data_IF_033280678464
#
_entry.id   IF_033280678464
#
_cell.length_a   1.000
_cell.length_b   1.000
_cell.length_c   1.000
_cell.angle_alpha   90.00
_cell.angle_beta   90.00
_cell.angle_gamma   90.00
#
_symmetry.space_group_name_H-M   'P 1'
#
loop_
_entity.id
_entity.type
_entity.pdbx_description
1 polymer ?
#
# COMPACT_ATOMS: atom_id res chain seq x y z
N UNK A 1 -11.67 9.20 30.71
CA UNK A 1 -11.68 8.45 31.77
C UNK A 1 -10.29 7.64 32.17
N UNK A 2 -9.05 8.68 31.65
CA UNK A 2 -7.83 7.92 32.66
C UNK A 2 -7.38 9.42 33.31
N UNK A 3 -8.25 10.53 33.37
CA UNK A 3 -7.24 12.09 34.16
C UNK A 3 -7.27 12.87 32.77
N UNK A 4 -7.04 12.22 31.51
CA UNK A 4 -6.80 14.02 30.55
C UNK A 4 -7.80 14.42 30.26
N UNK A 5 -7.61 15.81 29.86
CA UNK A 5 -8.51 17.03 29.86
C UNK A 5 -8.12 17.52 28.41
N UNK A 6 -9.62 17.15 27.61
CA UNK A 6 -9.90 17.60 26.29
C UNK A 6 -9.23 19.18 25.97
N UNK A 7 -8.38 19.56 25.04
CA UNK A 7 -8.15 21.16 24.95
C UNK A 7 -8.90 21.65 23.62
N UNK A 8 -9.17 21.33 23.46
CA UNK A 8 -10.48 21.23 22.02
C UNK A 8 -11.79 20.54 21.22
N UNK A 9 -12.91 20.79 20.93
CA UNK A 9 -13.53 19.57 20.21
C UNK A 9 -12.73 18.98 19.37
N UNK A 10 -12.63 17.78 19.40
CA UNK A 10 -12.83 16.90 17.89
C UNK A 10 -13.00 17.79 16.61
N UNK A 11 -11.76 17.85 15.69
CA UNK A 11 -12.15 18.19 14.57
C UNK A 11 -12.59 16.73 13.47
N UNK A 12 -13.75 16.99 12.98
CA UNK A 12 -14.04 16.05 12.08
C UNK A 12 -13.97 15.83 10.52
N UNK A 13 -12.54 15.77 9.66
CA UNK A 13 -12.38 15.83 8.76
C UNK A 13 -13.04 14.96 7.72
N UNK A 14 -14.01 14.87 6.43
CA UNK A 14 -14.10 14.08 5.53
C UNK A 14 -13.30 14.63 4.34
N UNK A 15 -12.89 13.18 3.73
CA UNK A 15 -12.03 13.79 2.60
C UNK A 15 -11.08 14.24 2.46
N UNK A 16 -10.03 14.93 3.51
CA UNK A 16 -9.37 15.77 3.19
C UNK A 16 -10.11 17.44 3.17
N UNK A 17 -11.07 17.67 3.83
CA UNK A 17 -11.55 19.06 3.58
C UNK A 17 -10.60 19.91 4.29
N UNK A 18 -10.11 21.10 3.33
CA UNK A 18 -9.07 21.92 3.61
C UNK A 18 -9.76 22.98 4.73
N UNK A 19 -10.95 23.19 4.65
CA UNK A 19 -11.27 24.08 5.99
C UNK A 19 -11.36 23.27 6.98
N UNK A 20 -11.91 21.96 7.20
CA UNK A 20 -12.06 21.03 8.70
C UNK A 20 -10.12 21.17 9.10
N UNK A 21 -9.07 20.48 7.85
CA UNK A 21 -8.43 21.16 7.88
C UNK A 21 -7.42 22.60 8.90
N UNK A 22 -8.12 22.76 7.63
CA UNK A 22 -7.29 24.77 8.52
C UNK A 22 -7.80 24.86 10.06
N UNK A 23 -8.87 24.63 10.03
CA UNK A 23 -9.63 24.69 11.62
C UNK A 23 -8.90 23.98 12.76
N UNK A 24 -8.82 22.39 12.23
CA UNK A 24 -7.82 21.92 12.66
C UNK A 24 -6.66 22.26 13.33
N UNK A 25 -5.78 22.76 12.61
CA UNK A 25 -4.06 23.71 12.12
C UNK A 25 -4.32 24.85 13.68
N UNK A 26 -5.22 25.21 13.49
CA UNK A 26 -5.39 27.05 14.40
C UNK A 26 -6.06 26.67 15.36
N UNK A 27 -6.43 25.10 15.55
CA UNK A 27 -6.48 25.14 17.38
C UNK A 27 -5.14 24.71 17.56
N UNK A 28 -4.53 23.83 16.89
CA UNK A 28 -2.87 23.24 17.26
C UNK A 28 -2.32 24.23 17.49
N UNK A 29 -2.08 25.91 16.75
CA UNK A 29 -1.34 26.29 16.48
C UNK A 29 -1.73 27.66 17.93
N UNK A 30 -2.82 27.85 18.49
CA UNK A 30 -3.19 28.55 18.90
C UNK A 30 -2.65 27.80 20.99
N UNK A 31 -2.47 26.60 20.78
CA UNK A 31 -2.46 25.66 21.76
C UNK A 31 -0.76 25.45 22.38
N UNK A 32 0.09 25.34 21.47
CA UNK A 32 1.30 25.06 20.96
C UNK A 32 2.19 26.54 20.59
N UNK A 33 1.46 27.60 20.44
CA UNK A 33 1.89 28.65 19.74
C UNK A 33 3.00 28.63 18.53
N UNK A 34 2.41 27.86 18.02
CA UNK A 34 3.32 27.46 16.55
C UNK A 34 2.75 27.70 15.48
N UNK A 35 2.93 28.78 15.03
CA UNK A 35 2.67 29.00 13.78
C UNK A 35 2.54 28.05 12.56
N UNK A 36 1.17 27.37 11.74
CA UNK A 36 1.81 26.08 11.23
C UNK A 36 2.22 26.84 9.96
N UNK A 37 3.89 26.49 9.66
CA UNK A 37 4.71 26.58 8.71
C UNK A 37 3.87 26.70 7.17
N UNK A 38 3.02 26.04 6.93
CA UNK A 38 2.56 26.27 5.72
C UNK A 38 0.98 25.80 5.53
N UNK A 39 0.19 26.65 4.80
CA UNK A 39 -1.18 26.85 4.28
C UNK A 39 -0.88 24.39 4.16
N UNK A 40 -2.13 23.80 4.56
CA UNK A 40 -2.40 22.93 3.61
C UNK A 40 -2.76 23.19 2.37
N UNK A 41 -2.00 22.17 1.38
CA UNK A 41 -2.10 22.65 -0.10
C UNK A 41 -2.45 21.00 0.09
N UNK A 42 -3.74 20.68 -1.19
CA UNK A 42 -3.72 19.49 -1.83
C UNK A 42 -2.65 18.50 -2.20
N UNK A 43 -3.06 17.49 -2.06
CA UNK A 43 -1.68 16.98 -2.61
C UNK A 43 -1.55 16.98 -4.16
N UNK A 44 -0.50 17.10 -4.32
CA UNK A 44 0.14 17.29 -6.09
C UNK A 44 0.22 16.33 -6.72
N UNK A 45 -0.42 15.37 -7.66
CA UNK A 45 0.11 14.19 -8.21
C UNK A 45 0.86 13.96 -9.09
N UNK A 46 2.10 13.66 -9.60
CA UNK A 46 2.59 13.59 -11.10
C UNK A 46 2.53 12.86 -12.13
N UNK A 47 2.66 13.10 -13.22
CA UNK A 47 2.39 12.06 -14.14
C UNK A 47 3.36 11.05 -14.26
N UNK A 48 3.74 9.68 -14.13
CA UNK A 48 4.28 8.84 -14.13
C UNK A 48 4.37 7.89 -15.30
N UNK A 49 5.61 7.19 -15.75
CA UNK A 49 5.21 6.54 -16.90
C UNK A 49 4.93 4.77 -16.56
N UNK A 50 3.77 4.20 -16.80
CA UNK A 50 4.33 2.40 -16.79
C UNK A 50 5.06 1.95 -17.63
N UNK A 51 6.38 1.61 -16.94
CA UNK A 51 7.02 1.09 -17.92
C UNK A 51 7.28 -0.51 -17.68
N UNK A 52 6.66 -1.06 -17.26
CA UNK A 52 6.99 -2.31 -16.79
C UNK A 52 5.67 -3.12 -16.41
N UNK A 53 5.18 -3.95 -16.68
CA UNK A 53 4.27 -5.32 -15.85
C UNK A 53 4.64 -6.40 -16.05
N UNK A 54 4.76 -6.93 -14.82
CA UNK A 54 5.24 -8.62 -15.12
C UNK A 54 4.55 -9.32 -13.87
N UNK A 55 3.80 -10.37 -14.72
CA UNK A 55 2.81 -11.47 -13.54
C UNK A 55 3.95 -12.36 -13.01
N UNK A 56 3.80 -12.11 -11.78
CA UNK A 56 4.74 -13.11 -10.54
C UNK A 56 4.57 -14.13 -10.32
N UNK A 57 2.81 -15.17 -10.82
CA UNK A 57 2.63 -16.07 -10.23
C UNK A 57 1.72 -16.85 -11.33
N UNK A 58 2.04 -17.27 -12.07
CA UNK A 58 1.28 -17.71 -13.38
C UNK A 58 1.18 -19.45 -12.81
N UNK A 59 -0.15 -19.66 -13.29
CA UNK A 59 -0.63 -20.80 -12.76
C UNK A 59 -1.00 -20.88 -10.94
N UNK A 60 -1.00 -20.12 -10.34
CA UNK A 60 -1.38 -19.96 -9.10
C UNK A 60 -2.87 -20.37 -8.81
N UNK A 61 -3.11 -20.69 -7.70
CA UNK A 61 -4.43 -21.00 -7.30
C UNK A 61 -5.27 -19.41 -6.92
N UNK A 62 -4.11 -18.62 -6.53
CA UNK A 62 -4.45 -17.68 -6.45
C UNK A 62 -4.93 -16.28 -7.26
N UNK A 63 -5.21 -15.27 -6.82
CA UNK A 63 -5.45 -13.95 -7.79
C UNK A 63 -4.46 -13.67 -8.23
N UNK A 64 -3.87 -13.27 -9.62
CA UNK A 64 -2.73 -12.88 -9.96
C UNK A 64 -2.15 -11.68 -9.28
N UNK A 65 -0.61 -12.05 -9.14
CA UNK A 65 0.31 -10.61 -8.60
C UNK A 65 1.40 -10.46 -9.33
N UNK A 66 1.29 -8.93 -9.68
CA UNK A 66 2.15 -8.59 -10.63
C UNK A 66 3.01 -7.42 -10.26
N UNK A 67 4.42 -7.83 -10.67
CA UNK A 67 5.27 -6.44 -10.38
C UNK A 67 5.32 -5.63 -11.12
N UNK A 68 5.16 -4.12 -10.70
CA UNK A 68 4.79 -3.09 -11.80
C UNK A 68 6.24 -2.01 -11.75
N UNK A 69 6.52 -1.77 -12.66
CA UNK A 69 7.70 -0.83 -12.43
C UNK A 69 7.46 0.67 -13.31
N UNK A 70 7.36 1.69 -12.43
CA UNK A 70 6.96 3.12 -12.53
C UNK A 70 7.79 3.87 -13.08
N UNK A 71 8.65 4.85 -13.84
CA UNK A 71 9.68 5.83 -14.15
C UNK A 71 9.01 7.37 -13.69
N UNK A 72 10.01 8.31 -13.09
CA UNK A 72 9.54 9.93 -12.96
C UNK A 72 9.76 10.16 -14.11
N UNK A 73 9.02 11.60 -13.79
CA UNK A 73 8.77 12.47 -15.35
C UNK A 73 10.48 13.44 -14.41
N UNK A 74 10.51 13.28 -13.70
CA UNK A 74 11.94 13.57 -12.56
C UNK A 74 12.63 13.23 -11.61
N UNK A 75 13.76 13.95 -11.44
CA UNK A 75 14.25 13.74 -9.97
C UNK A 75 13.09 13.33 -8.79
N UNK A 76 13.05 12.66 -8.18
CA UNK A 76 11.83 11.97 -7.01
C UNK A 76 12.76 11.47 -6.01
N UNK A 77 12.64 11.53 -4.96
CA UNK A 77 13.29 10.65 -3.45
C UNK A 77 12.33 10.32 -2.56
N UNK A 78 11.91 9.07 -2.66
CA UNK A 78 11.21 8.14 -1.60
C UNK A 78 12.17 7.57 -0.76
N UNK A 79 12.15 6.75 0.59
CA UNK A 79 12.86 6.02 1.17
C UNK A 79 11.88 4.77 1.23
N UNK A 80 12.95 3.61 1.73
CA UNK A 80 12.07 2.43 1.92
C UNK A 80 11.06 2.52 2.64
N UNK A 81 10.13 1.92 3.04
CA UNK A 81 8.82 1.33 3.47
C UNK A 81 8.23 2.94 3.28
N UNK A 82 8.42 3.49 2.24
CA UNK A 82 7.15 4.49 1.79
C UNK A 82 6.23 4.01 0.84
N UNK A 83 4.91 4.83 1.11
CA UNK A 83 4.02 4.27 -0.10
C UNK A 83 4.04 5.61 -1.23
N UNK A 84 3.09 5.00 -2.08
CA UNK A 84 2.70 5.53 -3.27
C UNK A 84 0.72 5.63 -2.89
N UNK A 85 0.33 7.01 -3.43
CA UNK A 85 -0.59 7.11 -3.46
C UNK A 85 -0.64 6.70 -5.33
N UNK A 86 -1.79 6.32 -6.22
CA UNK A 86 -2.05 6.16 -7.07
C UNK A 86 -3.06 6.90 -7.56
N UNK A 87 -3.52 7.55 -8.22
CA UNK A 87 -5.08 7.85 -9.23
C UNK A 87 -5.67 6.63 -9.81
N UNK A 88 -6.29 5.16 -9.63
CA UNK A 88 -6.62 4.86 -10.92
C UNK A 88 -7.97 5.30 -11.77
N UNK A 89 -8.00 4.93 -12.86
CA UNK A 89 -9.10 5.51 -13.64
C UNK A 89 -10.38 4.13 -14.19
N UNK A 90 -11.37 5.05 -14.46
CA UNK A 90 -11.97 4.01 -15.16
C UNK A 90 -12.16 3.44 -16.77
N UNK A 91 -12.22 2.13 -16.84
CA UNK A 91 -11.55 1.38 -18.29
C UNK A 91 -12.33 1.74 -19.28
N UNK A 92 -11.94 2.29 -20.65
CA UNK A 92 -13.42 2.55 -21.51
C UNK A 92 -14.44 1.80 -21.76
N UNK A 93 -14.17 0.34 -21.66
CA UNK A 93 -15.05 -0.40 -21.76
C UNK A 93 -16.14 -0.46 -20.60
N UNK A 94 -16.12 -0.03 -19.28
CA UNK A 94 -16.76 0.23 -18.11
C UNK A 94 -17.46 1.50 -18.02
N UNK A 95 -17.00 2.54 -18.66
CA UNK A 95 -17.53 3.73 -19.05
C UNK A 95 -18.71 3.63 -20.17
N UNK A 96 -18.52 3.17 -21.40
CA UNK A 96 -19.45 2.38 -22.46
C UNK A 96 -20.50 1.67 -21.68
N UNK A 97 -20.23 0.71 -20.86
CA UNK A 97 -21.04 0.31 -20.03
C UNK A 97 -22.15 0.88 -19.69
N UNK A 98 -21.56 2.20 -18.70
CA UNK A 98 -22.18 3.03 -17.74
C UNK A 98 -23.32 4.06 -19.22
N UNK A 99 -22.40 4.67 -19.89
CA UNK A 99 -23.02 4.95 -20.49
C UNK A 99 -24.55 4.31 -21.49
N UNK A 100 -24.34 3.02 -21.60
CA UNK A 100 -25.09 2.64 -22.27
C UNK A 100 -26.68 2.77 -22.42
N UNK A 101 -27.67 3.35 -22.77
CA UNK A 101 -28.70 3.55 -22.65
C UNK A 101 -29.47 4.77 -22.01
N UNK A 102 -28.31 5.72 -21.57
CA UNK A 102 -28.45 6.81 -20.84
C UNK A 102 -28.68 8.17 -21.84
N UNK A 103 -28.56 7.82 -23.22
CA UNK A 103 -28.63 8.87 -24.28
C UNK A 103 -27.98 10.29 -24.26
N UNK A 104 -26.61 9.88 -23.52
CA UNK A 104 -25.60 11.07 -23.90
C UNK A 104 -24.42 11.08 -24.43
N UNK A 105 -24.27 11.35 -25.20
CA UNK A 105 -23.27 11.42 -26.29
C UNK A 105 -21.75 11.36 -25.36
N UNK A 106 -20.91 10.32 -25.49
CA UNK A 106 -19.44 10.42 -24.53
C UNK A 106 -18.52 11.21 -24.78
N UNK A 107 -18.78 12.14 -26.19
CA UNK A 107 -18.07 12.98 -26.48
C UNK A 107 -18.60 14.61 -26.33
N UNK A 108 -19.81 14.83 -25.68
CA UNK A 108 -20.08 15.75 -25.17
C UNK A 108 -19.39 16.48 -24.26
N UNK A 109 -18.77 17.62 -24.38
CA UNK A 109 -17.94 18.63 -23.62
C UNK A 109 -18.54 18.79 -22.20
N UNK A 110 -18.00 18.50 -21.46
CA UNK A 110 -18.21 19.37 -19.78
C UNK A 110 -16.82 19.89 -19.48
N UNK A 111 -17.43 20.33 -18.07
CA UNK A 111 -16.26 21.24 -17.45
C UNK A 111 -16.03 20.40 -16.08
N UNK A 112 -14.81 19.83 -15.58
CA UNK A 112 -14.36 19.50 -14.46
C UNK A 112 -13.32 20.45 -13.70
N UNK A 113 -13.46 20.88 -12.60
CA UNK A 113 -12.77 21.56 -12.28
C UNK A 113 -12.03 23.48 -13.24
N UNK A 114 -12.95 23.44 -13.50
CA UNK A 114 -12.56 24.58 -14.91
C UNK A 114 -11.94 24.32 -16.05
N UNK A 115 -11.52 22.85 -16.59
CA UNK A 115 -11.25 22.57 -17.57
C UNK A 115 -12.18 21.87 -18.31
N UNK A 116 -11.91 22.11 -19.86
CA UNK A 116 -12.89 21.12 -20.63
C UNK A 116 -12.29 20.01 -21.00
N UNK A 117 -13.06 18.60 -20.99
CA UNK A 117 -12.62 17.54 -21.34
C UNK A 117 -14.14 17.02 -22.04
N UNK A 118 -13.81 15.83 -22.56
CA UNK A 118 -15.11 14.90 -23.15
C UNK A 118 -15.72 14.53 -22.20
N UNK A 119 -17.00 13.75 -22.06
CA UNK A 119 -17.81 12.87 -20.96
C UNK A 119 -16.96 11.73 -20.63
N UNK A 120 -16.55 11.77 -21.68
CA UNK A 120 -15.79 10.15 -21.33
C UNK A 120 -14.58 10.42 -20.54
N UNK A 121 -13.94 10.92 -21.14
CA UNK A 121 -12.70 11.82 -20.26
C UNK A 121 -13.08 11.93 -18.74
N UNK A 122 -14.16 12.61 -18.17
CA UNK A 122 -14.63 13.08 -16.80
C UNK A 122 -14.91 11.75 -16.12
N UNK A 123 -16.09 10.97 -16.83
CA UNK A 123 -16.58 9.60 -16.07
C UNK A 123 -15.31 8.79 -16.22
N UNK A 124 -13.84 8.85 -16.28
CA UNK A 124 -13.15 8.26 -15.77
C UNK A 124 -12.39 8.19 -14.56
N UNK A 125 -12.53 9.37 -14.05
CA UNK A 125 -12.23 10.16 -12.71
C UNK A 125 -13.25 9.85 -11.66
N UNK A 126 -14.61 9.43 -12.15
CA UNK A 126 -15.66 9.28 -10.97
C UNK A 126 -15.96 8.06 -10.72
N UNK A 127 -16.74 7.70 -9.39
CA UNK A 127 -16.77 6.41 -8.94
C UNK A 127 -18.75 6.28 -10.30
N UNK A 128 -18.14 5.47 -10.81
CA UNK A 128 -19.64 4.83 -11.32
C UNK A 128 -20.30 3.85 -10.71
N UNK A 129 -21.90 4.46 -10.52
CA UNK A 129 -22.41 3.71 -9.43
C UNK A 129 -22.76 1.89 -10.52
N UNK A 130 -23.59 0.80 -9.61
CA UNK A 130 -23.96 0.03 -9.95
C UNK A 130 -25.13 -0.01 -10.33
N UNK A 131 -26.62 0.78 -9.64
CA UNK A 131 -27.29 1.38 -9.93
C UNK A 131 -27.12 2.83 -10.66
N UNK A 132 -28.24 2.36 -11.76
CA UNK A 132 -27.78 4.13 -12.50
C UNK A 132 -29.30 4.87 -12.98
N UNK A 133 -30.03 4.18 -12.06
CA UNK A 133 -31.75 4.54 -12.92
C UNK A 133 -31.86 6.11 -12.72
N UNK A 134 -30.90 6.42 -11.45
CA UNK A 134 -31.10 8.26 -10.66
C UNK A 134 -30.21 8.63 -12.04
N UNK A 135 -30.00 8.15 -13.13
CA UNK A 135 -28.77 9.27 -13.88
C UNK A 135 -29.31 9.12 -14.97
N UNK A 136 -30.54 8.67 -15.42
CA UNK A 136 -31.44 8.39 -16.45
C UNK A 136 -31.74 9.76 -17.01
N UNK A 137 -32.11 10.51 -17.97
CA UNK A 137 -32.40 11.79 -18.66
C UNK A 137 -31.57 12.93 -17.95
N UNK A 138 -30.32 12.69 -16.96
CA UNK A 138 -29.48 14.13 -17.07
C UNK A 138 -29.37 14.40 -18.55
N UNK A 139 -28.02 15.61 -18.86
CA UNK A 139 -27.42 15.88 -19.68
C UNK A 139 -25.75 15.56 -19.59
N UNK A 140 -25.29 15.69 -20.01
CA UNK A 140 -23.73 15.52 -19.84
C UNK A 140 -22.96 16.36 -18.29
N UNK A 141 -23.29 17.62 -18.30
CA UNK A 141 -22.88 18.23 -17.14
C UNK A 141 -23.49 17.62 -16.07
N UNK A 142 -24.57 17.51 -15.58
CA UNK A 142 -25.36 16.88 -14.72
C UNK A 142 -25.06 15.56 -14.33
N UNK A 143 -24.69 15.18 -15.44
CA UNK A 143 -24.12 13.41 -15.00
C UNK A 143 -23.23 13.35 -14.22
N UNK A 144 -21.74 14.54 -14.43
CA UNK A 144 -20.78 14.55 -13.86
C UNK A 144 -20.87 15.06 -12.55
N UNK A 145 -21.58 16.13 -12.51
CA UNK A 145 -21.57 16.92 -11.21
C UNK A 145 -22.70 16.00 -10.49
N UNK A 146 -23.47 15.23 -10.80
CA UNK A 146 -24.19 13.77 -9.57
C UNK A 146 -23.15 12.76 -9.06
N UNK A 147 -21.58 12.40 -9.65
CA UNK A 147 -21.02 11.69 -9.43
C UNK A 147 -19.62 12.12 -8.05
N UNK A 148 -19.63 11.18 -7.82
CA UNK A 148 -18.39 11.51 -6.70
C UNK A 148 -17.52 11.10 -7.19
N UNK A 149 -15.98 11.97 -7.19
CA UNK A 149 -14.55 11.84 -7.70
C UNK A 149 -13.89 10.07 -7.19
N UNK A 150 -13.30 9.74 -7.73
CA UNK A 150 -12.46 8.68 -7.41
C UNK A 150 -11.52 9.29 -6.45
N UNK A 151 -11.02 8.00 -5.17
CA UNK A 151 -10.49 8.52 -4.40
C UNK A 151 -8.98 7.75 -4.72
N UNK A 152 -7.65 8.03 -3.65
CA UNK A 152 -6.31 7.18 -3.99
C UNK A 152 -6.38 6.44 -3.72
N UNK A 153 -5.59 5.09 -4.18
CA UNK A 153 -4.98 3.76 -3.66
C UNK A 153 -3.35 3.65 -3.20
N UNK A 154 -3.76 3.42 -2.28
CA UNK A 154 -2.02 3.31 -1.69
C UNK A 154 -1.68 1.80 -1.87
N UNK A 155 -0.50 1.87 -2.20
CA UNK A 155 0.46 0.90 -2.28
C UNK A 155 1.89 0.82 -1.76
N UNK A 156 2.11 -0.14 -1.30
CA UNK A 156 3.69 -0.17 -0.09
C UNK A 156 4.86 0.28 -1.54
N UNK A 157 5.88 0.58 -1.79
CA UNK A 157 6.82 0.67 -2.71
C UNK A 157 7.96 -0.11 -2.48
N UNK A 158 8.14 -1.38 -3.55
CA UNK A 158 8.99 -2.65 -3.48
C UNK A 158 10.59 -2.14 -3.45
N UNK A 159 10.76 -1.11 -4.35
CA UNK A 159 12.19 -0.51 -4.52
C UNK A 159 12.78 0.31 -3.41
N UNK A 160 14.22 0.61 -3.85
CA UNK A 160 15.12 1.64 -3.43
C UNK A 160 15.40 2.93 -4.46
N UNK A 161 15.22 4.15 -4.14
CA UNK A 161 15.75 5.25 -4.91
C UNK A 161 17.05 4.76 -6.08
N UNK A 162 18.17 4.05 -5.57
CA UNK A 162 19.25 3.73 -6.21
C UNK A 162 19.08 2.88 -7.62
N UNK A 163 17.99 2.24 -7.53
CA UNK A 163 17.70 1.23 -8.77
C UNK A 163 16.62 2.25 -9.99
N UNK A 164 16.44 3.64 -10.04
CA UNK A 164 15.91 4.12 -10.66
C UNK A 164 14.71 4.14 -10.88
N UNK A 165 13.87 3.37 -10.65
CA UNK A 165 12.26 2.68 -10.64
C UNK A 165 12.01 2.44 -9.41
N UNK A 166 10.25 3.05 -9.42
CA UNK A 166 9.82 2.94 -8.61
C UNK A 166 8.66 1.13 -8.83
N UNK A 167 8.74 0.72 -7.92
CA UNK A 167 9.04 -0.99 -8.04
C UNK A 167 7.38 -1.21 -7.02
N UNK A 168 6.18 -1.74 -7.34
CA UNK A 168 5.17 -2.22 -6.83
C UNK A 168 4.75 -3.71 -7.04
N UNK A 169 4.03 -4.45 -6.27
CA UNK A 169 3.63 -5.82 -5.89
C UNK A 169 2.38 -5.52 -5.56
N UNK A 170 1.53 -6.14 -7.03
CA UNK A 170 -0.20 -5.58 -6.56
C UNK A 170 -0.76 -6.89 -6.43
N UNK A 171 -1.71 -7.59 -6.14
CA UNK A 171 -2.65 -8.46 -6.39
C UNK A 171 -3.85 -7.82 -6.74
N UNK A 172 -3.65 -8.51 -8.35
CA UNK A 172 -5.20 -7.97 -9.00
C UNK A 172 -6.33 -8.51 -7.88
N UNK A 173 -7.24 -7.80 -7.59
CA UNK A 173 -8.83 -7.95 -6.95
C UNK A 173 -9.62 -8.53 -7.46
N UNK A 174 -10.41 -9.43 -7.30
CA UNK A 174 -11.77 -9.92 -8.46
C UNK A 174 -12.79 -10.15 -7.06
N UNK A 175 -13.71 -8.71 -7.66
CA UNK A 175 -15.22 -8.80 -7.17
C UNK A 175 -15.86 -10.41 -7.11
N UNK A 176 -16.80 -10.36 -6.58
CA UNK A 176 -17.58 -11.56 -6.70
C UNK A 176 -18.62 -11.82 -8.04
N UNK A 177 -19.01 -10.72 -8.58
CA UNK A 177 -19.63 -10.59 -10.03
C UNK A 177 -18.44 -11.14 -11.11
N UNK A 178 -17.52 -10.92 -10.67
CA UNK A 178 -16.07 -11.11 -11.62
C UNK A 178 -15.26 -10.14 -12.27
N UNK A 179 -16.11 -8.91 -11.97
CA UNK A 179 -15.34 -7.29 -12.37
C UNK A 179 -13.73 -7.26 -11.27
N UNK A 180 -13.20 -6.43 -11.99
CA UNK A 180 -11.93 -6.08 -11.36
C UNK A 180 -12.00 -5.29 -9.96
N UNK A 181 -11.30 -4.87 -9.23
CA UNK A 181 -11.03 -3.72 -8.37
C UNK A 181 -10.44 -2.70 -9.00
N UNK A 182 -11.07 -1.62 -8.54
CA UNK A 182 -10.62 -0.16 -9.61
C UNK A 182 -9.28 0.36 -9.52
N UNK A 183 -8.67 -0.16 -8.40
CA UNK A 183 -6.91 0.38 -8.72
C UNK A 183 -6.47 -0.80 -8.63
N UNK A 184 -6.33 -1.80 -8.29
CA UNK A 184 -5.39 -3.33 -9.00
C UNK A 184 -5.82 -3.39 -10.50
N UNK A 185 -7.57 -3.74 -10.95
CA UNK A 185 -7.27 -4.30 -11.95
C UNK A 185 -7.05 -2.54 -13.20
N UNK A 186 -6.94 -1.38 -12.56
CA UNK A 186 -6.92 -0.46 -13.37
C UNK A 186 -5.30 -0.41 -13.87
N UNK A 187 -4.48 -0.92 -12.62
CA UNK A 187 -2.47 -1.10 -12.81
C UNK A 187 -2.22 -2.32 -13.26
N UNK A 188 -2.91 -3.39 -13.52
CA UNK A 188 -2.91 -4.72 -13.48
C UNK A 188 -3.52 -5.18 -15.22
N UNK A 189 -4.31 -4.30 -15.51
CA UNK A 189 -4.83 -4.90 -16.65
C UNK A 189 -5.02 -3.54 -17.58
N UNK A 190 -6.05 -2.65 -16.98
CA UNK A 190 -6.19 -1.89 -18.37
C UNK A 190 -5.66 -0.34 -18.18
N UNK A 191 -4.32 0.12 -17.78
CA UNK A 191 -3.62 1.10 -17.58
C UNK A 191 -2.78 0.17 -18.87
N UNK A 192 -2.48 1.35 -20.11
CA UNK A 192 -1.64 1.00 -20.97
C UNK A 192 0.17 1.13 -20.63
N UNK A 193 1.20 -0.10 -21.00
CA UNK A 193 2.32 0.34 -20.88
C UNK A 193 2.92 1.46 -21.57
N UNK A 194 3.43 2.26 -20.87
CA UNK A 194 4.55 3.37 -21.62
C UNK A 194 3.70 4.34 -21.36
N UNK A 195 1.96 3.99 -20.81
CA UNK A 195 1.60 5.19 -20.92
C UNK A 195 1.09 6.25 -19.12
N UNK A 196 0.86 7.39 -18.97
CA UNK A 196 1.11 8.22 -17.83
C UNK A 196 0.14 7.64 -16.90
N UNK A 197 0.29 7.23 -15.30
CA UNK A 197 -0.27 7.25 -14.38
C UNK A 197 0.07 8.17 -13.20
N UNK A 198 -0.90 8.73 -12.62
CA UNK A 198 -1.28 9.90 -11.83
C UNK A 198 -0.87 9.37 -10.91
N UNK A 199 0.03 9.51 -9.68
CA UNK A 199 0.35 9.03 -8.89
C UNK A 199 1.75 10.02 -7.77
N UNK A 200 1.67 9.96 -6.01
CA UNK A 200 2.42 10.06 -5.61
C UNK A 200 3.36 9.81 -4.45
N UNK A 201 4.16 10.48 -4.30
CA UNK A 201 5.25 9.78 -3.16
C UNK A 201 4.40 9.97 -1.71
N UNK A 202 4.27 9.43 -0.97
CA UNK A 202 3.66 9.50 0.38
C UNK A 202 4.60 8.43 1.31
N UNK A 203 5.36 10.11 2.84
CA UNK A 203 6.00 9.59 3.41
C UNK A 203 5.07 8.64 4.18
N UNK A 204 6.50 7.70 4.69
CA UNK A 204 5.40 6.47 5.45
C UNK A 204 6.61 6.24 6.77
N UNK A 205 6.77 7.32 7.72
CA UNK A 205 7.78 7.48 8.64
C UNK A 205 7.59 6.39 9.73
N UNK A 206 6.69 6.12 10.25
CA UNK A 206 6.13 4.77 10.64
C UNK A 206 6.65 3.18 10.56
N UNK A 207 6.93 2.92 8.85
CA UNK A 207 7.42 1.87 8.62
C UNK A 207 9.09 1.96 8.18
N UNK A 208 10.04 2.95 8.43
CA UNK A 208 10.87 3.63 7.92
C UNK A 208 12.22 2.71 8.80
N UNK A 209 13.47 2.56 8.16
CA UNK A 209 14.38 1.64 8.88
C UNK A 209 14.53 2.18 10.38
N UNK A 210 14.97 1.79 11.38
CA UNK A 210 15.14 2.08 12.65
C UNK A 210 16.72 3.45 11.86
N UNK A 211 17.02 4.49 12.74
CA UNK A 211 18.18 5.13 12.81
C UNK A 211 18.99 4.75 13.39
N UNK A 212 19.33 3.61 14.05
CA UNK A 212 20.81 2.97 13.88
C UNK A 212 20.41 2.02 13.68
N UNK A 213 21.71 1.27 13.28
CA UNK A 213 21.71 -0.07 12.66
C UNK A 213 21.67 -1.13 13.66
N UNK A 214 20.07 -1.91 13.81
CA UNK A 214 20.08 -2.83 14.48
C UNK A 214 19.81 -4.19 13.61
N UNK A 215 19.78 -5.36 14.40
CA UNK A 215 18.75 -6.35 13.22
C UNK A 215 17.58 -6.51 13.37
N UNK A 216 17.04 -6.87 11.91
CA UNK A 216 15.63 -6.66 11.36
C UNK A 216 14.98 -8.11 11.77
N UNK A 217 13.64 -8.27 12.47
CA UNK A 217 12.78 -9.19 11.81
C UNK A 217 11.68 -8.82 11.31
N UNK A 218 11.48 -9.19 10.08
CA UNK A 218 10.72 -8.98 8.84
C UNK A 218 9.79 -10.12 9.12
N UNK A 219 8.22 -10.15 8.86
CA UNK A 219 7.18 -10.42 8.61
C UNK A 219 6.20 -10.41 7.71
N UNK A 220 5.99 -10.89 6.77
CA UNK A 220 4.66 -10.82 5.75
C UNK A 220 4.13 -11.90 4.55
N UNK A 221 3.20 -11.87 4.50
CA UNK A 221 2.65 -12.12 3.25
C UNK A 221 2.16 -11.80 1.92
N UNK A 222 2.15 -12.54 1.05
CA UNK A 222 1.60 -12.24 -0.40
C UNK A 222 2.51 -10.97 -0.99
N UNK A 223 1.55 -9.77 -0.93
CA UNK A 223 2.11 -8.39 -1.39
C UNK A 223 2.49 -7.83 -0.64
N UNK A 224 2.11 -8.10 1.04
CA UNK A 224 3.01 -7.49 2.09
C UNK A 224 4.49 -7.65 1.96
N UNK A 225 5.28 -8.76 0.95
CA UNK A 225 6.54 -8.43 0.51
C UNK A 225 7.26 -6.73 0.13
N UNK A 226 6.39 -6.36 -0.43
CA UNK A 226 5.97 -5.15 -1.36
C UNK A 226 7.40 -4.12 -0.14
N UNK A 227 6.77 -3.55 1.05
CA UNK A 227 7.39 -2.71 1.75
C UNK A 227 8.52 -3.44 2.33
N UNK A 228 8.65 -4.27 3.01
CA UNK A 228 9.76 -5.34 3.20
C UNK A 228 11.12 -5.36 2.45
N UNK A 229 10.55 -5.72 1.22
CA UNK A 229 11.39 -5.67 0.36
C UNK A 229 12.63 -4.77 0.17
N UNK A 230 11.83 -3.55 -0.12
CA UNK A 230 12.83 -1.72 0.16
C UNK A 230 13.72 -1.98 1.08
N UNK A 231 13.06 -2.34 2.53
CA UNK A 231 13.58 -2.45 3.73
C UNK A 231 14.58 -3.01 3.75
N UNK A 232 14.96 -4.25 2.79
CA UNK A 232 15.72 -5.58 2.89
C UNK A 232 16.52 -4.57 2.19
N UNK A 233 16.75 -4.70 1.05
CA UNK A 233 17.25 -3.64 -0.25
C UNK A 233 18.07 -2.75 0.63
N UNK A 234 17.84 -1.64 1.09
CA UNK A 234 18.50 -0.37 1.34
C UNK A 234 19.25 -1.44 2.76
N UNK A 235 18.76 -1.78 3.52
CA UNK A 235 19.24 -2.45 4.55
C UNK A 235 21.16 -3.46 4.23
N UNK A 236 20.80 -4.25 3.35
CA UNK A 236 21.75 -4.71 2.47
C UNK A 236 22.58 -3.96 1.57
N UNK A 237 22.05 -2.57 0.62
CA UNK A 237 23.25 -1.72 0.21
C UNK A 237 23.71 -0.95 1.48
N UNK A 238 23.25 -1.09 2.52
CA UNK A 238 24.66 0.07 3.57
C UNK A 238 25.32 -1.21 4.71
N UNK A 239 25.50 -3.12 3.74
CA UNK A 239 26.19 -3.84 4.57
C UNK A 239 25.46 -4.55 5.75
N UNK A 240 23.76 -4.39 5.84
CA UNK A 240 23.71 -5.09 7.13
C UNK A 240 23.34 -5.80 6.83
N UNK A 241 23.59 -7.26 7.56
CA UNK A 241 23.49 -8.80 7.40
C UNK A 241 22.91 -9.26 8.36
N UNK A 242 22.21 -8.73 9.30
CA UNK A 242 21.32 -9.58 10.21
C UNK A 242 19.81 -9.12 10.22
N UNK A 243 19.39 -9.78 8.93
CA UNK A 243 18.37 -9.55 8.49
C UNK A 243 17.60 -11.37 8.71
N UNK A 244 16.35 -11.25 9.36
CA UNK A 244 15.23 -12.53 9.04
C UNK A 244 13.89 -11.70 8.64
N UNK A 245 13.86 -12.43 7.51
CA UNK A 245 12.62 -12.68 6.69
C UNK A 245 11.79 -13.87 6.90
N UNK A 246 10.61 -13.70 7.27
CA UNK A 246 9.38 -14.61 7.51
C UNK A 246 8.21 -14.35 6.70
N UNK A 247 8.37 -15.38 5.54
CA UNK A 247 7.38 -15.15 4.43
C UNK A 247 6.33 -16.41 4.12
N UNK A 248 5.07 -15.77 4.01
CA UNK A 248 3.91 -16.69 3.68
C UNK A 248 3.41 -16.70 2.64
N UNK A 249 2.95 -17.30 1.45
CA UNK A 249 1.71 -17.91 0.70
C UNK A 249 1.29 -19.28 0.46
N UNK A 250 0.48 -19.12 -0.51
CA UNK A 250 -0.26 -20.33 -1.02
C UNK A 250 0.83 -21.62 -1.25
N UNK A 251 1.60 -21.57 -2.29
CA UNK A 251 2.23 -22.33 -3.15
C UNK A 251 3.75 -21.89 -3.24
N UNK A 252 4.62 -22.59 -3.02
CA UNK A 252 6.11 -22.47 -3.22
C UNK A 252 6.26 -22.17 -4.68
N UNK A 253 5.79 -23.11 -5.59
CA UNK A 253 5.74 -23.50 -7.16
C UNK A 253 5.55 -22.10 -7.63
N UNK A 254 4.45 -21.56 -7.42
CA UNK A 254 3.81 -20.25 -8.19
C UNK A 254 3.89 -18.93 -7.14
N UNK A 255 3.58 -18.88 -5.69
CA UNK A 255 3.80 -17.89 -5.14
C UNK A 255 4.85 -17.38 -4.71
N UNK A 256 5.79 -17.69 -4.52
CA UNK A 256 7.31 -17.65 -3.90
C UNK A 256 7.93 -16.28 -4.80
N UNK A 257 6.88 -15.53 -4.35
CA UNK A 257 7.47 -13.79 -4.74
C UNK A 257 8.44 -13.45 -4.67
N UNK A 258 9.24 -13.16 -5.77
CA UNK A 258 10.84 -12.91 -5.69
C UNK A 258 11.29 -13.51 -5.08
N UNK A 259 11.34 -15.13 -5.30
CA UNK A 259 12.23 -15.92 -4.92
C UNK A 259 13.51 -16.18 -4.77
N UNK A 260 13.62 -15.85 -6.14
CA UNK A 260 15.66 -16.01 -6.45
C UNK A 260 16.16 -14.96 -6.04
N UNK A 261 15.48 -14.13 -5.59
CA UNK A 261 15.92 -12.74 -5.12
C UNK A 261 16.43 -13.28 -3.69
N UNK A 262 15.40 -13.48 -3.02
CA UNK A 262 15.12 -14.26 -1.41
C UNK A 262 16.37 -15.06 -0.98
N UNK A 263 16.45 -15.50 -1.96
CA UNK A 263 17.41 -17.22 -1.60
C UNK A 263 19.07 -16.73 -2.35
N UNK A 264 19.12 -15.41 -3.26
CA UNK A 264 20.74 -15.30 -3.48
C UNK A 264 20.57 -14.36 -2.43
N UNK A 265 20.16 -13.69 -1.33
CA UNK A 265 20.17 -12.54 -0.48
C UNK A 265 20.95 -13.89 0.95
N UNK A 266 19.71 -15.06 1.07
CA UNK A 266 20.00 -15.62 1.83
C UNK A 266 21.86 -16.90 1.76
N UNK A 267 22.02 -16.97 0.65
CA UNK A 267 23.22 -17.90 -0.36
C UNK A 267 24.13 -16.71 -0.05
N UNK A 268 24.54 -15.32 -0.06
CA UNK A 268 25.43 -14.06 0.23
C UNK A 268 25.37 -13.72 1.27
N UNK A 269 24.70 -14.32 2.29
CA UNK A 269 24.85 -13.73 3.50
C UNK A 269 24.38 -12.56 3.95
N UNK A 270 23.74 -11.74 3.03
CA UNK A 270 22.91 -10.93 2.99
C UNK A 270 21.71 -10.54 3.83
N UNK A 271 21.03 -11.70 3.89
CA UNK A 271 19.72 -12.13 4.55
C UNK A 271 20.12 -13.53 5.28
N UNK A 272 20.43 -13.26 6.70
CA UNK A 272 20.81 -13.93 7.51
C UNK A 272 19.88 -15.25 7.93
N UNK A 273 18.79 -14.95 7.85
CA UNK A 273 17.47 -16.07 8.01
C UNK A 273 16.60 -16.15 6.79
N UNK A 274 15.84 -17.15 6.51
CA UNK A 274 14.56 -17.10 5.80
C UNK A 274 13.93 -18.26 6.18
N UNK A 275 12.18 -17.92 6.47
CA UNK A 275 11.48 -18.72 6.73
C UNK A 275 10.06 -18.87 6.24
N UNK A 276 10.05 -19.87 5.64
CA UNK A 276 8.89 -19.90 4.54
C UNK A 276 7.32 -20.77 4.77
N UNK A 277 6.47 -20.28 4.85
CA UNK A 277 5.48 -20.26 5.34
C UNK A 277 4.47 -20.46 4.06
N UNK A 278 4.26 -22.26 3.52
CA UNK A 278 2.84 -22.28 2.47
C UNK A 278 2.29 -23.05 2.96
N UNK A 279 0.74 -22.08 2.95
CA UNK A 279 -0.34 -22.81 3.27
C UNK A 279 -1.41 -23.81 2.13
N UNK A 280 -0.81 -24.41 1.31
CA UNK A 280 -1.46 -25.21 0.42
C UNK A 280 -0.30 -25.88 0.08
N UNK A 281 0.88 -25.83 0.48
CA UNK A 281 1.50 -26.92 0.08
C UNK A 281 1.02 -28.60 0.72
N UNK A 282 0.90 -28.67 1.61
CA UNK A 282 0.51 -29.72 2.33
C UNK A 282 -0.99 -29.31 2.78
N UNK A 283 -1.84 -30.99 3.42
CA UNK A 283 -3.05 -30.77 3.76
C UNK A 283 -3.11 -30.00 5.20
N UNK A 284 -1.69 -29.65 6.16
CA UNK A 284 -2.20 -28.79 7.25
C UNK A 284 -2.18 -27.20 6.73
N UNK A 285 -2.41 -26.06 6.96
CA UNK A 285 -2.37 -24.49 6.44
C UNK A 285 -1.11 -24.35 7.38
N UNK A 286 0.35 -24.06 7.27
CA UNK A 286 1.25 -23.19 7.71
C UNK A 286 1.03 -21.68 7.49
N UNK A 287 0.89 -20.80 8.26
CA UNK A 287 1.46 -19.86 8.01
C UNK A 287 2.78 -18.91 9.05
N UNK A 288 2.98 -17.65 8.52
CA UNK A 288 3.66 -17.54 9.26
C UNK A 288 4.28 -16.78 10.83
N UNK A 289 2.76 -16.87 11.36
CA UNK A 289 2.90 -16.85 12.93
C UNK A 289 3.35 -17.98 13.30
N UNK A 290 2.71 -19.16 12.75
CA UNK A 290 3.35 -20.86 13.13
C UNK A 290 4.73 -20.87 12.84
N UNK A 291 5.49 -20.51 11.88
CA UNK A 291 6.82 -20.54 11.74
C UNK A 291 7.96 -19.57 12.79
N UNK A 292 7.18 -18.25 13.25
CA UNK A 292 6.98 -17.30 14.08
C UNK A 292 7.41 -18.44 15.33
N UNK A 293 5.90 -18.84 15.90
CA UNK A 293 6.17 -19.97 17.02
C UNK A 293 6.92 -20.39 17.09
N UNK A 294 7.07 -21.62 16.55
CA UNK A 294 8.27 -22.13 16.18
C UNK A 294 9.68 -22.56 16.32
N UNK A 295 9.78 -20.71 16.03
CA UNK A 295 11.35 -19.51 16.36
C UNK A 295 11.11 -19.33 17.25
N UNK A 296 10.37 -19.84 18.48
CA UNK A 296 10.05 -18.51 19.78
C UNK A 296 11.26 -18.26 20.44
N UNK A 297 12.19 -19.29 20.78
CA UNK A 297 13.47 -19.38 21.10
C UNK A 297 14.87 -18.22 19.90
N UNK A 298 14.43 -18.62 18.93
CA UNK A 298 15.46 -17.47 18.34
C UNK A 298 14.75 -16.31 18.32
N UNK A 299 13.45 -15.92 18.39
CA UNK A 299 12.75 -14.61 18.56
C UNK A 299 13.21 -13.70 19.80
N UNK A 300 13.58 -14.96 20.75
CA UNK A 300 13.98 -13.83 22.08
C UNK A 300 15.55 -13.69 21.84
N UNK A 301 16.06 -14.23 21.70
CA UNK A 301 17.97 -14.40 21.30
C UNK A 301 17.86 -13.08 20.32
N UNK A 302 17.08 -12.70 18.87
CA UNK A 302 16.96 -11.19 17.81
C UNK A 302 16.87 -10.44 19.05
N UNK A 303 15.69 -10.37 19.69
CA UNK A 303 15.03 -9.38 20.14
C UNK A 303 16.25 -8.73 21.84
N UNK A 304 16.72 -9.49 22.28
CA UNK A 304 17.93 -9.55 23.21
C UNK A 304 18.97 -8.36 22.79
N UNK A 305 19.41 -8.96 21.28
CA UNK A 305 20.43 -7.97 20.66
C UNK A 305 19.96 -6.96 20.45
N UNK A 306 18.98 -6.90 20.13
CA UNK A 306 18.21 -5.16 19.98
C UNK A 306 17.47 -4.96 18.54
N UNK A 307 16.95 -6.38 17.77
CA UNK A 307 16.01 -6.33 16.59
C UNK A 307 15.27 -5.57 16.94
N UNK A 308 14.79 -5.30 15.77
CA UNK A 308 13.22 -4.65 15.53
C UNK A 308 12.69 -5.56 14.50
N UNK A 309 10.89 -5.53 15.40
CA UNK A 309 10.03 -6.30 14.18
C UNK A 309 9.26 -5.14 13.00
N UNK A 310 9.39 -5.89 12.29
CA UNK A 310 8.40 -5.02 11.02
C UNK A 310 7.72 -5.97 10.47
N UNK A 311 6.12 -5.70 10.59
CA UNK A 311 5.17 -6.47 9.86
C UNK A 311 4.41 -5.58 8.39
N UNK A 312 4.03 -6.58 7.41
CA UNK A 312 3.51 -5.78 6.41
C UNK A 312 2.69 -7.00 5.67
N UNK A 313 1.64 -6.64 4.99
CA UNK A 313 0.67 -8.25 4.72
C UNK A 313 -0.77 -7.85 5.30
N UNK A 314 -1.63 -8.79 5.25
CA UNK A 314 -2.97 -8.66 5.26
C UNK A 314 -3.41 -8.55 7.07
N UNK A 315 -3.70 -7.44 7.42
CA UNK A 315 -4.47 -6.96 8.76
C UNK A 315 -4.89 -8.07 9.34
N UNK A 316 -5.93 -8.21 8.51
CA UNK A 316 -7.07 -9.57 9.13
C UNK A 316 -6.37 -10.89 9.04
N UNK A 317 -5.76 -11.77 9.71
CA UNK A 317 -5.16 -12.65 9.63
C UNK A 317 -3.83 -12.99 10.21
N UNK A 318 -2.89 -12.59 9.21
CA UNK A 318 -1.58 -12.28 9.29
C UNK A 318 -1.41 -11.59 10.15
N UNK A 319 -1.24 -9.89 10.14
CA UNK A 319 -1.30 -9.24 11.46
C UNK A 319 -1.62 -9.71 12.96
N UNK A 320 -3.00 -10.20 13.17
CA UNK A 320 -3.01 -10.29 14.05
C UNK A 320 -2.70 -11.89 14.96
N UNK A 321 -2.25 -12.72 13.80
CA UNK A 321 -2.22 -13.90 14.08
C UNK A 321 -0.31 -13.70 14.72
N UNK A 322 0.15 -13.24 14.31
CA UNK A 322 1.63 -12.60 14.48
C UNK A 322 1.18 -12.36 16.09
N UNK A 323 0.51 -11.05 16.12
CA UNK A 323 0.45 -10.15 17.44
C UNK A 323 0.10 -10.85 18.80
N UNK A 324 -0.69 -11.72 18.22
CA UNK A 324 -1.11 -13.11 18.94
C UNK A 324 0.16 -13.68 19.49
N UNK A 325 0.99 -14.36 18.82
CA UNK A 325 2.08 -15.52 18.93
C UNK A 325 3.48 -14.34 19.65
N UNK A 326 3.16 -13.22 19.58
CA UNK A 326 4.76 -12.67 20.10
C UNK A 326 3.77 -12.10 21.42
N UNK A 327 2.70 -11.73 21.91
CA UNK A 327 1.98 -11.29 22.98
C UNK A 327 2.16 -13.08 24.15
N UNK A 328 1.95 -14.65 23.08
CA UNK A 328 2.12 -15.43 24.16
C UNK A 328 3.63 -15.55 23.97
N UNK A 329 4.58 -15.44 23.10
CA UNK A 329 5.81 -16.05 23.42
C UNK A 329 6.67 -14.45 24.43
N UNK A 330 6.29 -13.21 24.74
CA UNK A 330 7.15 -12.47 25.34
C UNK A 330 6.00 -11.91 26.16
N UNK A 331 5.14 -12.11 26.34
CA UNK A 331 4.21 -11.39 27.81
C UNK A 331 3.82 -10.19 26.99
N UNK A 332 2.65 -9.70 27.62
CA UNK A 332 1.89 -8.53 27.12
C UNK A 332 3.01 -7.03 27.66
N UNK A 333 3.79 -7.15 28.59
CA UNK A 333 4.45 -5.99 28.94
C UNK A 333 5.67 -5.96 28.11
N UNK A 334 6.56 -6.77 27.55
CA UNK A 334 7.37 -6.63 27.00
C UNK A 334 7.15 -6.27 25.68
N UNK A 335 5.64 -6.95 24.71
CA UNK A 335 5.06 -5.86 23.59
C UNK A 335 5.03 -4.60 23.61
N UNK A 336 4.26 -4.09 24.62
CA UNK A 336 4.16 -2.69 24.77
C UNK A 336 5.45 -1.96 24.72
N UNK A 337 6.56 -2.60 25.13
CA UNK A 337 8.30 -1.59 25.43
C UNK A 337 8.31 -1.56 24.37
N UNK A 338 8.14 -3.16 23.09
CA UNK A 338 8.42 -2.59 21.81
C UNK A 338 8.32 -1.32 21.25
N UNK A 339 6.50 -1.25 21.21
CA UNK A 339 5.80 -0.50 20.84
C UNK A 339 6.44 0.95 21.07
N UNK A 340 6.57 1.00 22.26
CA UNK A 340 6.74 2.52 22.84
C UNK A 340 8.79 2.81 22.75
N UNK A 341 9.48 2.04 22.58
CA UNK A 341 10.71 1.52 21.77
C UNK A 341 10.58 2.27 20.56
N UNK A 342 9.79 2.10 19.39
CA UNK A 342 9.23 2.32 17.60
C UNK A 342 9.97 0.58 17.32
N UNK A 343 10.20 -0.06 17.99
CA UNK A 343 11.25 -0.92 17.50
C UNK A 343 9.79 -2.49 17.26
N UNK A 344 8.78 -2.04 17.21
CA UNK A 344 7.74 -3.08 16.45
C UNK A 344 6.88 -2.13 15.72
N UNK A 345 6.61 -2.27 14.58
CA UNK A 345 6.24 -1.30 13.25
C UNK A 345 5.38 -2.25 12.33
N UNK A 346 4.33 -1.62 11.68
CA UNK A 346 2.97 -2.55 11.35
C UNK A 346 3.03 -1.24 10.02
N UNK A 347 2.84 -1.99 8.52
CA UNK A 347 2.26 -1.42 7.42
C UNK A 347 1.40 -2.32 6.95
N UNK A 348 -0.17 -2.33 7.61
CA UNK A 348 -1.25 -3.63 7.17
C UNK A 348 -2.10 -3.10 7.06
N UNK A 349 -2.98 -3.78 6.08
CA UNK A 349 -4.19 -3.65 5.00
C UNK A 349 -5.02 -4.08 5.04
#
# INVERSE_FOLDING_TARGET
EQGARTLFAPVEVDSADPAALQHWQQQLGQLTGSVPLAHWQSPVFENWTLARREHLNPASSGSKVFRLELTAPGLMSWQAGDLVEVMPRNAAQVIEQCLHGLGVDPLSTVSVEGLQETLAQALATRQLPHNRAHLVGLHAQALIDALVPISAREYSIASVPEEECLQLIVRQEVHADGSLGLGSGWLTEHAVLDSTVSLRVRRNSSFHLPAKPVPLILLGNGTGLAGLRSLLKARIAQGQTRNWLLFGERNRAHDFHCGAELEGWLESGALARLDLAFSRDQAEKIYVQDRLREAAAELRVWLDDGAAIYICGSLLGMAAGVDQVLHEVLGAQRVNELIEQGRYRRDVY
#
